data_IF_631899636036
#
_entry.id   IF_631899636036
#
_cell.length_a   1.000
_cell.length_b   1.000
_cell.length_c   1.000
_cell.angle_alpha   90.00
_cell.angle_beta   90.00
_cell.angle_gamma   90.00
#
_symmetry.space_group_name_H-M   'P 1'
#
loop_
_entity.id
_entity.type
_entity.pdbx_description
1 polymer ?
#
# COMPACT_ATOMS: atom_id res chain seq x y z
N UNK A 1 -11.90 16.60 5.07
CA UNK A 1 -10.19 17.29 5.19
C UNK A 1 -10.25 18.34 6.03
N UNK A 2 -9.23 18.86 6.72
CA UNK A 2 -9.17 20.37 7.10
C UNK A 2 -8.54 21.17 6.00
N UNK A 3 -9.28 22.20 5.21
CA UNK A 3 -8.75 22.77 4.53
C UNK A 3 -8.54 24.29 5.02
N UNK A 4 -7.95 24.90 4.21
CA UNK A 4 -7.32 26.72 4.52
C UNK A 4 -8.54 27.45 3.58
N UNK A 5 -8.94 28.36 4.17
CA UNK A 5 -9.92 29.19 4.29
C UNK A 5 -10.92 29.44 4.72
N UNK A 6 -11.33 28.40 5.73
CA UNK A 6 -12.64 27.78 6.09
C UNK A 6 -13.35 29.41 7.30
N UNK A 7 -12.41 30.49 7.47
CA UNK A 7 -12.70 31.41 8.13
C UNK A 7 -13.46 32.38 7.13
N UNK A 8 -13.61 31.89 5.99
CA UNK A 8 -14.68 32.93 4.74
C UNK A 8 -16.06 32.24 5.03
N UNK A 9 -15.93 31.18 5.78
CA UNK A 9 -17.87 30.37 5.62
C UNK A 9 -18.08 30.15 7.24
N UNK A 10 -17.31 30.36 8.16
CA UNK A 10 -17.67 29.71 9.25
C UNK A 10 -16.77 31.12 10.34
N UNK A 11 -17.13 31.60 11.88
CA UNK A 11 -16.65 32.61 12.43
C UNK A 11 -14.70 31.89 13.00
N UNK A 12 -14.13 33.00 12.23
CA UNK A 12 -12.68 32.75 12.43
C UNK A 12 -12.26 32.33 14.27
N UNK A 13 -12.98 32.71 15.32
CA UNK A 13 -12.02 32.26 16.51
C UNK A 13 -13.24 31.31 16.68
N UNK A 14 -14.07 30.55 15.92
CA UNK A 14 -14.51 28.68 15.90
C UNK A 14 -14.07 28.04 15.39
N UNK A 15 -12.74 28.58 14.11
CA UNK A 15 -12.28 27.99 13.15
C UNK A 15 -10.75 27.25 13.44
N UNK A 16 -10.68 25.94 13.76
CA UNK A 16 -9.07 25.52 14.06
C UNK A 16 -8.63 24.33 13.11
N UNK A 17 -7.72 24.28 12.68
CA UNK A 17 -7.24 23.05 12.00
C UNK A 17 -6.23 22.43 12.20
N UNK A 18 -7.10 21.31 12.83
CA UNK A 18 -6.18 20.16 13.23
C UNK A 18 -5.64 18.93 12.49
N UNK A 19 -5.70 19.58 11.17
CA UNK A 19 -5.11 18.76 10.12
C UNK A 19 -6.12 17.38 9.52
N UNK A 20 -5.59 16.41 9.02
CA UNK A 20 -6.86 15.30 9.04
C UNK A 20 -6.83 14.24 9.97
N UNK A 21 -7.51 14.22 11.09
CA UNK A 21 -7.45 12.55 11.98
C UNK A 21 -7.43 11.61 11.41
N UNK A 22 -6.05 11.04 11.45
CA UNK A 22 -4.94 9.84 11.66
C UNK A 22 -5.56 9.20 12.96
N UNK A 23 -5.92 8.15 12.42
CA UNK A 23 -5.99 6.83 13.55
C UNK A 23 -4.51 6.46 14.38
N UNK A 24 -4.69 6.54 15.79
CA UNK A 24 -3.26 6.17 16.36
C UNK A 24 -2.57 5.45 16.17
N UNK A 25 -3.15 4.07 15.84
CA UNK A 25 -2.56 2.81 15.81
C UNK A 25 -1.40 3.13 14.10
N UNK A 26 -2.16 3.61 13.05
CA UNK A 26 -1.30 3.82 11.90
C UNK A 26 -0.13 4.31 12.45
N UNK A 27 0.06 5.13 13.47
CA UNK A 27 1.57 6.32 14.05
C UNK A 27 2.20 5.68 14.74
N UNK A 28 1.60 4.58 15.66
CA UNK A 28 2.34 3.84 16.90
C UNK A 28 3.26 2.19 15.68
N UNK A 29 3.30 2.73 14.89
CA UNK A 29 4.62 1.18 14.45
C UNK A 29 5.62 0.90 14.90
N UNK A 30 6.53 1.51 15.71
CA UNK A 30 7.42 1.02 16.83
C UNK A 30 7.72 -0.21 17.02
N UNK A 31 8.58 -0.79 16.39
CA UNK A 31 8.88 -2.87 16.92
C UNK A 31 8.13 -3.79 16.25
N UNK A 32 6.86 -3.13 15.15
CA UNK A 32 5.74 -3.68 14.91
C UNK A 32 6.57 -4.89 13.57
N UNK A 33 7.64 -4.39 12.88
CA UNK A 33 8.43 -4.24 11.16
C UNK A 33 8.54 -5.70 11.23
N UNK A 34 9.03 -6.49 12.33
CA UNK A 34 9.36 -7.87 12.32
C UNK A 34 8.13 -8.60 11.91
N UNK A 35 7.22 -8.28 12.73
CA UNK A 35 6.39 -9.08 13.03
C UNK A 35 4.89 -8.80 11.24
N UNK A 36 5.34 -7.72 11.41
CA UNK A 36 5.07 -7.42 10.00
C UNK A 36 5.37 -7.97 8.84
N UNK A 37 6.84 -8.50 8.91
CA UNK A 37 7.45 -9.11 8.08
C UNK A 37 6.96 -10.33 7.56
N UNK A 38 7.00 -10.67 8.97
CA UNK A 38 6.71 -12.70 9.07
C UNK A 38 5.19 -12.78 8.81
N UNK A 39 3.78 -12.03 9.16
CA UNK A 39 3.08 -11.68 8.94
C UNK A 39 2.47 -11.92 7.17
N UNK A 40 3.43 -10.51 6.56
CA UNK A 40 3.10 -10.96 5.19
C UNK A 40 3.81 -11.76 4.32
N UNK A 41 5.12 -12.83 4.99
CA UNK A 41 6.09 -14.14 3.95
C UNK A 41 7.25 -13.24 3.63
N UNK A 42 7.69 -12.09 4.35
CA UNK A 42 8.73 -11.36 3.37
C UNK A 42 10.14 -11.27 4.17
N UNK A 43 11.33 -11.66 3.42
CA UNK A 43 12.37 -11.16 3.87
C UNK A 43 12.77 -10.15 4.92
N UNK A 44 13.11 -9.86 6.15
CA UNK A 44 13.82 -9.25 7.00
C UNK A 44 14.71 -8.32 6.09
N UNK A 45 15.56 -8.99 5.71
CA UNK A 45 16.95 -8.20 5.09
C UNK A 45 16.71 -7.37 3.33
N UNK A 46 15.35 -7.80 2.90
CA UNK A 46 15.63 -7.18 1.95
C UNK A 46 14.67 -6.24 1.63
N UNK A 47 15.12 -5.05 0.74
CA UNK A 47 13.98 -4.06 0.54
C UNK A 47 12.97 -4.12 -0.10
N UNK A 48 11.89 -3.42 0.77
CA UNK A 48 10.25 -3.83 0.47
C UNK A 48 9.22 -2.43 -0.02
N UNK A 49 8.47 -2.56 -1.36
CA UNK A 49 8.03 -1.54 -1.91
C UNK A 49 6.64 -1.95 -1.40
N UNK A 50 5.66 -0.48 -0.71
CA UNK A 50 4.33 -0.92 -1.03
C UNK A 50 3.89 -0.29 -2.57
N UNK A 51 3.34 -1.37 -2.77
CA UNK A 51 1.98 -0.64 -4.27
C UNK A 51 0.95 -0.65 -3.86
N UNK A 52 0.27 0.88 -3.82
CA UNK A 52 -1.28 0.17 -3.81
C UNK A 52 -2.33 1.21 -4.51
N UNK A 53 -2.83 1.17 -5.06
CA UNK A 53 -3.74 2.19 -6.00
C UNK A 53 -5.79 2.61 -5.26
N UNK A 54 -5.10 2.21 -3.86
CA UNK A 54 -7.14 2.03 -2.79
C UNK A 54 -7.72 0.44 -3.38
N UNK A 55 -8.60 0.87 -2.29
CA UNK A 55 -9.30 -0.82 -2.41
C UNK A 55 -9.81 -0.81 -3.53
N UNK A 56 -10.39 -0.17 -4.52
CA UNK A 56 -10.89 -0.83 -5.85
C UNK A 56 -9.62 -0.55 -6.96
N UNK A 57 -8.48 -0.84 -6.69
CA UNK A 57 -7.49 -1.05 -7.54
C UNK A 57 -7.22 0.21 -8.71
N UNK A 58 -5.80 0.56 -9.14
CA UNK A 58 -5.79 1.26 -10.68
C UNK A 58 -5.14 0.53 -11.64
N UNK A 59 -5.95 0.65 -12.69
CA UNK A 59 -5.40 -0.18 -13.73
C UNK A 59 -3.85 0.24 -14.05
N UNK A 60 -4.08 1.65 -14.38
CA UNK A 60 -2.58 2.30 -14.74
C UNK A 60 -1.15 1.39 -13.73
N UNK A 61 -1.25 1.72 -12.65
CA UNK A 61 -0.83 1.41 -11.82
C UNK A 61 -0.25 -0.18 -11.99
N UNK A 62 -1.70 -0.51 -11.44
CA UNK A 62 -1.79 -2.09 -11.97
C UNK A 62 -0.73 -3.18 -13.26
N UNK A 63 -0.97 -2.07 -14.36
CA UNK A 63 0.18 -2.76 -15.43
C UNK A 63 1.14 -2.11 -15.11
N UNK A 64 1.74 -0.82 -14.93
CA UNK A 64 3.29 -0.43 -14.86
C UNK A 64 3.89 -1.63 -14.01
N UNK A 65 2.94 -2.13 -12.98
CA UNK A 65 3.85 -3.44 -11.71
C UNK A 65 4.21 -4.54 -12.64
N UNK A 66 3.13 -4.78 -13.03
CA UNK A 66 2.90 -6.40 -14.63
C UNK A 66 4.44 -5.84 -15.14
N UNK A 67 4.25 -5.22 -15.70
CA UNK A 67 5.50 -4.66 -16.76
C UNK A 67 7.23 -4.34 -15.95
N UNK A 68 6.97 -3.96 -14.87
CA UNK A 68 8.39 -3.54 -14.02
C UNK A 68 8.75 -4.77 -13.15
N UNK A 69 7.83 -6.21 -12.77
CA UNK A 69 7.72 -7.12 -11.89
C UNK A 69 9.45 -8.07 -12.21
N UNK A 70 9.45 -8.17 -13.68
CA UNK A 70 11.30 -9.21 -13.72
C UNK A 70 12.05 -7.58 -13.63
N UNK A 71 12.16 -6.77 -13.36
CA UNK A 71 13.03 -5.85 -13.20
C UNK A 71 13.47 -5.43 -11.72
N UNK A 72 12.43 -5.55 -10.56
CA UNK A 72 12.10 -5.49 -9.49
C UNK A 72 13.03 -6.85 -8.80
N UNK A 73 12.77 -8.14 -9.10
CA UNK A 73 13.34 -9.33 -9.48
C UNK A 73 14.61 -9.56 -9.40
N UNK A 74 15.33 -8.69 -10.20
CA UNK A 74 16.69 -8.89 -10.57
C UNK A 74 17.69 -7.83 -9.59
N UNK A 75 16.87 -6.52 -9.13
CA UNK A 75 17.28 -5.75 -7.60
C UNK A 75 16.91 -6.05 -6.39
N UNK A 76 16.61 -7.58 -6.20
CA UNK A 76 16.51 -8.11 -4.86
C UNK A 76 15.91 -7.10 -3.78
N UNK A 77 14.66 -7.24 -4.65
CA UNK A 77 13.45 -6.30 -3.82
C UNK A 77 12.23 -7.21 -3.80
N UNK A 78 11.62 -6.96 -2.58
CA UNK A 78 10.30 -7.29 -2.77
C UNK A 78 9.35 -6.76 -2.56
N UNK A 79 7.98 -6.91 -2.82
CA UNK A 79 7.08 -5.90 -3.13
C UNK A 79 5.77 -6.17 -2.70
N UNK A 80 4.71 -5.55 -1.64
CA UNK A 80 3.60 -5.93 -1.05
C UNK A 80 2.43 -5.17 -2.00
N UNK A 81 1.74 -5.62 -2.92
CA UNK A 81 0.74 -5.52 -4.28
C UNK A 81 -0.05 -5.31 -3.53
N UNK A 82 -1.02 -4.48 -3.19
CA UNK A 82 -2.35 -4.30 -2.91
C UNK A 82 -3.07 -3.67 -4.25
N UNK A 83 -3.70 -4.16 -5.23
CA UNK A 83 -4.20 -4.43 -6.46
C UNK A 83 -5.54 -4.19 -6.20
N UNK A 84 -6.30 -3.88 -5.41
CA UNK A 84 -7.53 -3.89 -5.50
C UNK A 84 -8.37 -4.83 -5.76
N UNK A 85 -9.65 -5.00 -5.25
CA UNK A 85 -10.44 -6.40 -5.25
C UNK A 85 -11.43 -6.87 -6.93
N UNK A 86 -11.62 -5.68 -7.88
CA UNK A 86 -11.64 -5.89 -8.78
C UNK A 86 -10.47 -6.33 -9.48
N UNK A 87 -9.40 -6.20 -9.43
CA UNK A 87 -8.18 -6.56 -10.45
C UNK A 87 -7.81 -8.36 -10.21
N UNK A 88 -7.79 -8.39 -8.42
CA UNK A 88 -6.90 -9.50 -8.04
C UNK A 88 -7.04 -10.99 -8.48
N UNK A 89 -7.92 -11.52 -9.24
CA UNK A 89 -8.78 -12.70 -9.46
C UNK A 89 -7.95 -12.88 -10.65
N UNK A 90 -7.68 -11.61 -11.89
CA UNK A 90 -7.05 -11.45 -13.20
C UNK A 90 -5.60 -11.87 -12.58
N UNK A 91 -4.96 -10.51 -11.83
CA UNK A 91 -3.75 -10.49 -11.39
C UNK A 91 -3.25 -11.79 -10.98
N UNK A 92 -4.09 -12.35 -9.89
CA UNK A 92 -3.38 -13.97 -9.59
C UNK A 92 -3.36 -15.26 -10.81
N UNK A 93 -4.43 -14.90 -11.55
CA UNK A 93 -3.86 -16.22 -12.65
C UNK A 93 -2.91 -15.10 -13.73
N UNK A 94 -2.56 -14.03 -13.77
CA UNK A 94 -1.59 -13.54 -14.93
C UNK A 94 -0.19 -13.85 -13.94
N UNK A 95 -0.15 -13.58 -12.63
CA UNK A 95 1.23 -13.75 -12.08
C UNK A 95 1.80 -15.22 -11.86
N UNK A 96 0.83 -15.99 -11.52
CA UNK A 96 0.70 -17.23 -11.44
C UNK A 96 1.23 -17.83 -10.04
N UNK A 97 1.05 -18.94 -9.73
CA UNK A 97 1.77 -19.42 -8.35
C UNK A 97 3.28 -19.31 -8.19
N UNK A 98 4.25 -19.26 -9.56
CA UNK A 98 5.27 -19.24 -9.46
C UNK A 98 5.73 -18.08 -9.19
N UNK A 99 5.75 -17.33 -9.11
CA UNK A 99 6.07 -15.42 -8.43
C UNK A 99 5.48 -15.14 -7.46
N UNK A 100 4.54 -15.77 -6.55
CA UNK A 100 4.37 -15.35 -5.53
C UNK A 100 5.21 -16.05 -3.99
N UNK A 101 6.04 -16.88 -4.22
CA UNK A 101 6.92 -17.55 -3.25
C UNK A 101 8.47 -17.00 -2.87
N UNK A 102 8.67 -16.26 -2.15
CA UNK A 102 9.93 -15.34 -1.48
C UNK A 102 9.48 -13.41 -2.04
N UNK A 103 9.19 -13.01 -2.97
CA UNK A 103 9.72 -11.49 -3.17
C UNK A 103 8.28 -10.97 -3.20
N UNK A 104 6.69 -11.54 -3.73
CA UNK A 104 6.05 -10.96 -3.65
C UNK A 104 4.41 -11.35 -3.38
N UNK A 105 3.86 -10.22 -2.09
CA UNK A 105 3.17 -10.33 -1.74
C UNK A 105 1.69 -9.33 -2.35
N UNK A 106 0.96 -10.08 -3.29
CA UNK A 106 -0.31 -9.58 -3.78
C UNK A 106 -1.33 -10.25 -2.87
N UNK A 107 -2.20 -8.67 -2.89
CA UNK A 107 -3.13 -8.64 -2.23
C UNK A 107 -4.43 -8.05 -2.21
N UNK A 108 -5.53 -8.13 -2.16
CA UNK A 108 -6.66 -7.20 -2.83
C UNK A 108 -6.81 -6.12 -2.11
N UNK A 109 -6.64 -6.43 -0.35
CA UNK A 109 -6.49 -5.10 0.45
C UNK A 109 -5.57 -5.55 1.69
N UNK A 110 -4.87 -4.74 2.27
CA UNK A 110 -4.42 -4.84 3.61
C UNK A 110 -5.32 -4.28 4.24
N UNK A 111 -4.94 -5.13 5.70
CA UNK A 111 -6.00 -5.06 7.16
C UNK A 111 -5.13 -4.61 8.39
#
# INVERSE_FOLDING_TARGET
MAFDGMERFFPAEKVMNTGNPIRRDAVDIAGKEFEAKELLGLDHTKKTILLTGGSLGARTLNNCMLEGLERLETYDIQVIWQCGSYYYEQLLATVGERRLEDDLCLKPFLH
#
